data_IF_972086817328
#
_entry.id   IF_972086817328
#
_cell.length_a   1.000
_cell.length_b   1.000
_cell.length_c   1.000
_cell.angle_alpha   90.00
_cell.angle_beta   90.00
_cell.angle_gamma   90.00
#
_symmetry.space_group_name_H-M   'P 1'
#
loop_
_entity.id
_entity.type
_entity.pdbx_description
1 polymer ?
#
# COMPACT_ATOMS: atom_id res chain seq x y z
N UNK A 1 15.80 71.93 32.69
CA UNK A 1 15.33 70.53 33.47
C UNK A 1 15.41 69.23 32.79
N UNK A 2 16.91 68.68 32.90
CA UNK A 2 17.38 67.40 31.90
C UNK A 2 16.51 66.19 31.88
N UNK A 3 16.71 65.60 30.45
CA UNK A 3 15.83 64.51 30.43
C UNK A 3 16.49 63.36 30.85
N UNK A 4 17.75 63.50 31.54
CA UNK A 4 17.82 62.48 32.58
C UNK A 4 17.25 62.02 33.65
N UNK A 5 16.36 62.71 34.24
CA UNK A 5 15.59 62.32 35.22
C UNK A 5 14.17 61.63 35.14
N UNK A 6 13.78 61.37 34.00
CA UNK A 6 12.65 60.67 33.54
C UNK A 6 13.21 59.36 33.09
N UNK A 7 14.81 59.04 32.35
CA UNK A 7 15.24 57.80 32.01
C UNK A 7 15.39 57.05 33.06
N UNK A 8 16.01 57.87 34.37
CA UNK A 8 16.33 56.85 35.89
C UNK A 8 15.31 56.28 36.03
N UNK A 9 13.61 56.84 36.28
CA UNK A 9 12.45 56.39 36.76
C UNK A 9 12.51 54.91 36.41
N UNK A 10 12.31 54.98 34.97
CA UNK A 10 12.11 53.38 34.43
C UNK A 10 12.48 52.49 35.17
N UNK A 11 14.19 52.56 35.73
CA UNK A 11 15.16 51.53 35.47
C UNK A 11 14.67 51.39 36.99
N UNK A 12 13.86 51.93 37.67
CA UNK A 12 13.33 51.37 39.36
C UNK A 12 12.40 50.16 39.00
N UNK A 13 12.97 49.60 38.46
CA UNK A 13 12.08 47.52 38.61
C UNK A 13 12.19 47.40 39.96
N UNK A 14 11.66 47.42 40.43
CA UNK A 14 11.19 46.93 42.29
C UNK A 14 11.84 46.26 42.68
N UNK A 15 12.81 45.74 43.66
CA UNK A 15 13.74 44.72 44.22
C UNK A 15 12.21 43.73 44.98
N UNK A 16 11.36 43.41 44.03
CA UNK A 16 10.53 42.30 45.17
C UNK A 16 11.15 41.45 45.92
N UNK A 17 11.10 41.47 46.98
CA UNK A 17 12.13 40.60 48.19
C UNK A 17 10.96 39.40 47.93
N UNK A 18 11.55 38.66 47.24
CA UNK A 18 10.66 37.10 46.88
C UNK A 18 11.14 36.51 47.89
N UNK A 19 9.85 36.07 48.60
CA UNK A 19 10.35 34.95 49.58
C UNK A 19 10.77 33.39 49.21
N UNK A 20 11.12 32.61 50.17
CA UNK A 20 12.16 31.25 50.08
C UNK A 20 10.49 30.46 49.12
N UNK A 21 9.96 30.36 49.98
CA UNK A 21 8.58 30.03 49.43
C UNK A 21 8.58 30.06 47.92
N UNK A 22 7.83 31.74 47.64
CA UNK A 22 7.49 32.05 46.08
C UNK A 22 8.59 31.25 44.97
N UNK A 23 9.96 31.58 45.67
CA UNK A 23 10.91 31.19 44.51
C UNK A 23 10.77 29.40 44.00
N UNK A 24 10.09 28.48 45.51
CA UNK A 24 10.22 27.12 44.94
C UNK A 24 8.68 26.76 44.74
N UNK A 25 8.07 27.82 44.80
CA UNK A 25 6.68 27.77 44.01
C UNK A 25 6.53 28.27 42.57
N UNK A 26 7.49 28.99 41.88
CA UNK A 26 7.71 29.42 40.55
C UNK A 26 8.67 28.05 39.93
N UNK A 27 9.49 27.48 40.36
CA UNK A 27 10.45 26.05 40.45
C UNK A 27 9.69 25.14 39.54
N UNK A 28 8.28 24.81 40.84
CA UNK A 28 7.29 23.30 40.90
C UNK A 28 6.24 24.05 39.18
N UNK A 29 5.70 25.31 39.22
CA UNK A 29 5.13 25.84 38.36
C UNK A 29 5.66 25.38 36.86
N UNK A 30 6.87 25.74 37.13
CA UNK A 30 7.72 25.60 35.97
C UNK A 30 8.09 23.95 35.10
N UNK A 31 8.41 23.50 36.16
CA UNK A 31 8.49 21.53 36.03
C UNK A 31 6.92 21.64 35.85
N UNK A 32 5.70 21.64 36.42
CA UNK A 32 4.67 21.06 35.81
C UNK A 32 4.17 21.58 34.32
N UNK A 33 4.83 22.85 33.88
CA UNK A 33 4.82 23.53 32.89
C UNK A 33 5.49 22.39 31.41
N UNK A 34 6.85 22.16 32.13
CA UNK A 34 7.21 21.08 31.30
C UNK A 34 6.38 19.55 31.05
N UNK A 35 6.61 19.36 32.17
CA UNK A 35 5.46 18.00 32.02
C UNK A 35 4.57 17.88 31.46
N UNK A 36 3.31 19.21 31.05
CA UNK A 36 2.50 19.27 30.78
C UNK A 36 2.95 18.92 29.18
N UNK A 37 3.78 20.14 28.31
CA UNK A 37 4.11 20.32 27.37
C UNK A 37 4.76 18.50 26.86
N UNK A 38 5.45 18.33 27.62
CA UNK A 38 6.05 16.75 27.08
C UNK A 38 4.74 15.65 26.79
N UNK A 39 4.05 16.23 27.65
CA UNK A 39 2.47 15.06 27.68
C UNK A 39 2.11 15.40 26.75
N UNK A 40 1.45 16.42 26.14
CA UNK A 40 0.70 17.06 25.03
C UNK A 40 1.77 16.73 23.89
N UNK A 41 2.83 16.65 23.16
CA UNK A 41 3.55 16.76 22.57
C UNK A 41 3.73 15.08 22.30
N UNK A 42 3.60 14.04 23.09
CA UNK A 42 3.59 12.75 23.34
C UNK A 42 2.28 12.10 22.84
N UNK A 43 1.19 12.60 23.47
CA UNK A 43 0.36 12.08 22.87
C UNK A 43 -0.44 12.34 21.58
N UNK A 44 0.02 13.54 20.86
CA UNK A 44 0.22 13.86 19.96
C UNK A 44 0.79 13.20 18.74
N UNK A 45 2.11 13.23 19.27
CA UNK A 45 3.07 11.93 18.26
C UNK A 45 2.71 10.55 18.51
N UNK A 46 1.77 10.21 19.26
CA UNK A 46 1.39 8.03 19.35
C UNK A 46 0.19 8.61 18.96
N UNK A 47 -0.61 9.80 18.82
CA UNK A 47 -1.92 9.93 17.70
C UNK A 47 -1.74 10.01 16.29
N UNK A 48 -0.64 10.62 16.08
CA UNK A 48 0.25 10.82 14.52
C UNK A 48 0.61 9.59 14.23
N UNK A 49 1.18 8.71 15.07
CA UNK A 49 2.07 7.45 14.45
C UNK A 49 0.89 6.47 14.49
N UNK A 50 -0.17 6.59 15.39
CA UNK A 50 -1.30 5.27 15.00
C UNK A 50 -1.70 5.74 13.97
N UNK A 51 -1.87 6.82 13.55
CA UNK A 51 -3.20 7.13 11.50
C UNK A 51 -1.96 6.54 10.85
N UNK A 52 -0.41 7.27 10.86
CA UNK A 52 -0.26 7.21 9.81
C UNK A 52 0.29 5.26 9.46
N UNK A 53 0.35 4.91 10.92
CA UNK A 53 0.74 3.25 11.07
C UNK A 53 -0.61 2.53 9.94
N UNK A 54 -1.91 3.25 10.45
CA UNK A 54 -3.30 2.53 10.26
C UNK A 54 -3.28 2.58 8.52
N UNK A 55 -2.74 3.75 8.06
CA UNK A 55 -2.98 4.03 7.02
C UNK A 55 -1.89 3.26 5.62
N UNK A 56 -0.65 3.21 6.61
CA UNK A 56 0.70 2.61 5.87
C UNK A 56 0.11 0.87 5.32
N UNK A 57 -0.28 0.39 7.02
CA UNK A 57 -0.80 -1.25 6.86
C UNK A 57 -2.31 -1.57 6.09
N UNK A 58 -3.42 -0.63 5.57
CA UNK A 58 -4.42 -0.83 4.70
C UNK A 58 -3.23 -0.20 3.19
N UNK A 59 -2.29 0.42 3.14
CA UNK A 59 -1.72 0.41 1.77
C UNK A 59 -0.77 -0.55 1.54
N UNK A 60 0.01 -1.41 2.30
CA UNK A 60 0.43 -2.26 2.16
C UNK A 60 -0.38 -3.97 1.75
N UNK A 61 -1.47 -3.75 2.71
CA UNK A 61 -2.32 -4.91 2.18
C UNK A 61 -2.87 -4.60 0.88
N UNK A 62 -3.29 -3.57 0.17
CA UNK A 62 -3.85 -3.53 -1.14
C UNK A 62 -2.36 -3.23 -2.33
N UNK A 63 -1.79 -3.24 -1.98
CA UNK A 63 -0.38 -3.60 -2.57
C UNK A 63 0.17 -5.06 -2.70
N UNK A 64 -0.26 -5.65 -1.66
CA UNK A 64 0.18 -7.05 -1.60
C UNK A 64 -0.65 -7.82 -2.12
N UNK A 65 -1.76 -7.32 -1.80
CA UNK A 65 -3.15 -7.93 -3.05
C UNK A 65 -2.88 -7.78 -4.43
N UNK A 66 -2.44 -6.65 -4.63
CA UNK A 66 -2.33 -6.42 -5.96
C UNK A 66 -1.15 -7.20 -6.89
N UNK A 67 0.27 -7.45 -5.91
CA UNK A 67 1.21 -7.94 -6.44
C UNK A 67 0.81 -9.21 -6.62
N UNK A 68 0.16 -10.26 -5.76
CA UNK A 68 -0.51 -11.08 -5.52
C UNK A 68 -1.21 -11.66 -6.76
N UNK A 69 -2.02 -10.98 -6.91
CA UNK A 69 -2.99 -10.80 -8.15
C UNK A 69 -1.94 -10.86 -9.45
N UNK A 70 -1.02 -10.04 -10.12
CA UNK A 70 0.15 -10.17 -10.55
C UNK A 70 0.75 -11.50 -10.95
N UNK A 71 1.33 -12.01 -9.91
CA UNK A 71 2.17 -13.35 -10.15
C UNK A 71 0.95 -14.31 -10.04
N UNK A 72 -0.07 -14.35 -10.00
CA UNK A 72 -1.43 -15.10 -10.24
C UNK A 72 -1.51 -15.48 -11.84
N UNK A 73 -1.60 -14.39 -12.24
CA UNK A 73 -1.97 -13.74 -13.95
C UNK A 73 -0.62 -14.18 -14.52
N UNK A 74 0.64 -14.10 -14.02
CA UNK A 74 2.18 -14.79 -14.68
C UNK A 74 2.14 -15.50 -14.91
N UNK A 75 1.35 -16.95 -13.55
CA UNK A 75 1.84 -18.11 -13.62
C UNK A 75 0.45 -18.80 -14.30
N UNK A 76 -0.43 -17.84 -14.70
CA UNK A 76 -1.64 -18.60 -15.40
C UNK A 76 -1.11 -18.84 -17.12
N UNK A 77 0.07 -18.53 -17.71
CA UNK A 77 0.45 -18.16 -18.85
C UNK A 77 1.08 -19.81 -19.34
N UNK A 78 1.80 -20.12 -17.92
CA UNK A 78 2.82 -21.20 -17.59
C UNK A 78 2.67 -22.33 -18.46
N UNK A 79 1.19 -23.29 -17.73
CA UNK A 79 0.77 -24.53 -18.26
C UNK A 79 0.45 -24.90 -19.94
N UNK A 80 0.29 -23.53 -20.56
CA UNK A 80 0.01 -23.09 -21.85
C UNK A 80 1.01 -23.79 -22.86
N UNK A 81 1.89 -22.99 -22.35
CA UNK A 81 3.33 -22.51 -22.66
C UNK A 81 4.02 -24.02 -22.55
N UNK A 82 3.97 -24.65 -21.16
CA UNK A 82 4.22 -26.27 -20.71
C UNK A 82 3.61 -26.93 -21.59
N UNK A 83 2.63 -27.17 -21.99
CA UNK A 83 1.53 -27.71 -22.45
C UNK A 83 2.47 -27.58 -24.23
N UNK A 84 2.66 -26.57 -24.74
CA UNK A 84 2.95 -26.54 -26.03
C UNK A 84 4.71 -26.84 -26.19
N UNK A 85 5.10 -27.20 -25.16
CA UNK A 85 6.65 -27.63 -25.03
C UNK A 85 6.51 -29.19 -25.02
N UNK A 86 5.99 -29.81 -24.21
CA UNK A 86 6.13 -31.01 -23.86
C UNK A 86 4.79 -31.92 -24.38
N UNK A 87 3.64 -31.31 -24.68
CA UNK A 87 2.35 -32.01 -24.79
C UNK A 87 1.79 -32.62 -23.86
N UNK A 88 1.73 -32.39 -22.69
CA UNK A 88 1.62 -33.26 -21.71
C UNK A 88 -0.18 -32.69 -20.79
N UNK A 89 -1.10 -33.36 -21.39
CA UNK A 89 -2.56 -32.85 -20.97
C UNK A 89 -2.86 -32.50 -19.49
N UNK A 90 -1.78 -33.26 -18.43
CA UNK A 90 -1.61 -32.58 -17.19
C UNK A 90 -1.93 -31.08 -16.73
N UNK A 91 -1.15 -30.49 -18.28
CA UNK A 91 -0.97 -28.78 -17.89
C UNK A 91 -2.66 -28.34 -17.85
N UNK A 92 -3.41 -28.89 -18.24
CA UNK A 92 -5.15 -28.50 -18.81
C UNK A 92 -5.55 -28.87 -17.33
N UNK A 93 -4.97 -29.40 -15.93
CA UNK A 93 -5.78 -29.64 -15.44
C UNK A 93 -4.87 -28.39 -13.99
N UNK A 94 -3.65 -28.36 -14.18
CA UNK A 94 -2.91 -26.77 -14.22
C UNK A 94 -3.25 -25.69 -14.25
N UNK A 95 -3.76 -25.24 -15.53
CA UNK A 95 -4.51 -24.22 -15.84
C UNK A 95 -5.58 -23.90 -15.45
N UNK A 96 -6.61 -25.01 -15.07
CA UNK A 96 -7.58 -25.07 -14.71
C UNK A 96 -7.55 -24.46 -13.10
N UNK A 97 -6.72 -25.14 -12.37
CA UNK A 97 -6.21 -24.91 -11.00
C UNK A 97 -5.96 -23.57 -11.10
N UNK A 98 -4.80 -22.91 -11.67
CA UNK A 98 -4.64 -21.31 -11.86
C UNK A 98 -5.41 -20.47 -11.77
N UNK A 99 -6.09 -20.42 -12.92
CA UNK A 99 -7.35 -19.88 -13.57
C UNK A 99 -8.27 -19.55 -12.02
N UNK A 100 -8.74 -20.78 -11.63
CA UNK A 100 -10.01 -20.60 -10.19
C UNK A 100 -8.85 -19.85 -9.68
N UNK A 101 -7.80 -20.30 -9.19
CA UNK A 101 -7.03 -18.64 -7.89
C UNK A 101 -6.82 -17.52 -8.32
N UNK A 102 -6.70 -17.35 -9.46
CA UNK A 102 -6.62 -15.81 -10.45
C UNK A 102 -7.99 -15.34 -10.15
N UNK A 103 -8.93 -15.71 -10.38
CA UNK A 103 -10.41 -15.21 -10.37
C UNK A 103 -10.58 -14.86 -9.36
N UNK A 104 -10.48 -15.56 -8.08
CA UNK A 104 -10.71 -15.79 -6.84
C UNK A 104 -10.03 -14.18 -6.03
N UNK A 105 -8.59 -14.30 -6.75
CA UNK A 105 -7.77 -13.31 -6.32
C UNK A 105 -8.44 -12.08 -6.71
N UNK A 106 -9.11 -12.05 -7.92
CA UNK A 106 -9.40 -10.98 -8.76
C UNK A 106 -10.38 -10.56 -8.04
N UNK A 107 -11.49 -10.93 -7.56
CA UNK A 107 -12.49 -11.03 -6.88
C UNK A 107 -12.30 -10.29 -5.46
N UNK A 108 -11.71 -10.63 -4.50
CA UNK A 108 -10.97 -10.56 -3.69
C UNK A 108 -10.18 -8.83 -3.54
N UNK A 109 -9.21 -8.77 -4.75
CA UNK A 109 -8.82 -7.35 -5.29
C UNK A 109 -10.09 -6.21 -5.37
N UNK A 110 -10.94 -6.64 -6.47
CA UNK A 110 -11.68 -5.86 -6.69
C UNK A 110 -13.04 -5.31 -5.34
N UNK A 111 -12.97 -5.73 -4.84
CA UNK A 111 -14.11 -6.23 -3.32
C UNK A 111 -12.85 -4.71 -2.48
N UNK A 112 -11.88 -4.55 -2.34
CA UNK A 112 -11.18 -3.67 -1.19
C UNK A 112 -10.65 -2.54 -2.01
N UNK A 113 -10.95 -2.54 -3.82
CA UNK A 113 -10.45 -1.45 -4.49
C UNK A 113 -10.68 -0.49 -4.81
N UNK A 114 -12.49 -0.33 -3.90
CA UNK A 114 -12.95 0.72 -4.17
C UNK A 114 -12.53 2.07 -4.31
N UNK A 115 -11.90 2.47 -3.54
CA UNK A 115 -11.20 3.88 -3.29
C UNK A 115 -10.08 4.17 -4.32
N UNK A 116 -9.31 3.65 -4.53
CA UNK A 116 -7.79 3.02 -4.72
C UNK A 116 -7.66 3.38 -6.75
N UNK A 117 -8.23 2.40 -7.22
CA UNK A 117 -8.10 1.76 -8.19
C UNK A 117 -9.68 2.24 -8.86
N UNK A 118 -9.89 2.98 -10.64
CA UNK A 118 -10.88 3.34 -11.16
C UNK A 118 -11.45 2.21 -11.59
N UNK A 119 -12.55 1.70 -11.80
CA UNK A 119 -13.62 0.76 -12.60
C UNK A 119 -12.87 -0.02 -13.57
N UNK A 120 -12.32 1.40 -14.66
CA UNK A 120 -11.21 1.00 -15.95
C UNK A 120 -10.47 -0.12 -15.77
N UNK A 121 -9.34 0.14 -14.75
CA UNK A 121 -8.40 -0.72 -14.39
C UNK A 121 -9.06 -2.48 -14.60
N UNK A 122 -10.23 -2.54 -13.47
CA UNK A 122 -10.71 -3.89 -13.14
C UNK A 122 -11.43 -4.29 -14.68
N UNK A 123 -11.90 -3.58 -15.23
CA UNK A 123 -12.73 -4.18 -16.46
C UNK A 123 -11.56 -4.26 -17.61
N UNK A 124 -10.44 -3.34 -17.95
CA UNK A 124 -9.20 -3.74 -18.24
C UNK A 124 -8.82 -5.06 -18.00
N UNK A 125 -8.30 -5.65 -16.74
CA UNK A 125 -7.54 -6.63 -16.41
C UNK A 125 -9.04 -7.81 -17.10
N UNK A 126 -10.58 -7.66 -16.60
CA UNK A 126 -10.64 -8.90 -16.82
C UNK A 126 -11.06 -9.39 -18.19
N UNK A 127 -11.04 -8.29 -18.83
CA UNK A 127 -10.82 -8.67 -20.21
C UNK A 127 -9.29 -9.16 -21.19
N UNK A 128 -8.30 -8.66 -20.16
CA UNK A 128 -7.82 -9.35 -20.21
C UNK A 128 -7.40 -10.99 -19.84
N UNK A 129 -8.10 -11.39 -18.58
CA UNK A 129 -8.24 -12.24 -18.45
C UNK A 129 -8.92 -13.36 -19.27
N UNK A 130 -10.04 -12.78 -20.03
CA UNK A 130 -10.71 -13.55 -20.39
C UNK A 130 -9.85 -13.94 -22.01
N UNK A 131 -9.04 -13.02 -22.83
CA UNK A 131 -8.69 -12.91 -23.49
C UNK A 131 -7.20 -14.37 -23.45
N UNK A 132 -6.40 -14.11 -22.12
CA UNK A 132 -5.82 -15.30 -21.53
C UNK A 132 -6.59 -16.51 -21.47
N UNK A 133 -7.42 -16.76 -20.90
CA UNK A 133 -8.36 -17.94 -20.78
C UNK A 133 -8.78 -18.84 -22.77
N UNK A 134 -9.36 -17.56 -23.42
CA UNK A 134 -9.55 -18.41 -24.50
C UNK A 134 -8.59 -18.76 -25.02
N UNK A 135 -7.08 -18.05 -25.38
CA UNK A 135 -6.20 -18.37 -26.14
C UNK A 135 -5.54 -19.75 -25.59
N UNK A 136 -5.52 -19.86 -24.21
CA UNK A 136 -4.98 -21.21 -23.49
C UNK A 136 -6.10 -22.78 -24.07
N UNK A 137 -6.92 -21.74 -23.96
CA UNK A 137 -8.01 -23.34 -24.19
C UNK A 137 -7.88 -23.25 -26.28
N UNK A 138 -7.76 -22.64 -26.56
CA UNK A 138 -7.19 -23.38 -27.86
C UNK A 138 -5.84 -24.01 -28.05
N UNK A 139 -5.32 -23.15 -27.34
CA UNK A 139 -3.79 -24.49 -27.22
C UNK A 139 -4.25 -25.43 -27.32
N UNK A 140 -4.75 -25.87 -26.10
CA UNK A 140 -5.04 -27.16 -25.38
C UNK A 140 -5.65 -28.03 -26.10
N UNK A 141 -6.43 -27.40 -27.28
CA UNK A 141 -7.64 -27.83 -28.01
C UNK A 141 -6.51 -28.95 -29.63
N UNK A 142 -5.01 -28.21 -29.30
CA UNK A 142 -4.17 -28.55 -30.64
C UNK A 142 -3.71 -30.03 -29.87
N UNK A 143 -4.35 -30.46 -31.60
CA UNK A 143 -3.82 -32.40 -31.90
C UNK A 143 -1.89 -32.70 -31.62
N UNK A 144 -1.55 -31.70 -32.31
CA UNK A 144 0.12 -31.47 -32.26
C UNK A 144 0.50 -30.44 -31.41
N UNK A 145 0.74 -30.61 -30.61
CA UNK A 145 0.78 -28.79 -29.73
C UNK A 145 2.55 -28.95 -29.81
N UNK A 146 3.26 -30.10 -29.41
CA UNK A 146 4.89 -29.98 -29.69
C UNK A 146 5.11 -28.83 -30.80
N UNK A 147 5.98 -28.08 -30.72
CA UNK A 147 6.59 -27.03 -31.48
C UNK A 147 5.59 -26.69 -32.98
N UNK A 148 4.18 -26.36 -32.34
CA UNK A 148 2.82 -25.83 -33.38
C UNK A 148 3.32 -24.41 -33.81
N UNK A 149 3.30 -24.09 -34.71
CA UNK A 149 3.59 -22.45 -35.00
C UNK A 149 2.02 -21.36 -34.43
N UNK A 150 1.00 -22.66 -34.86
CA UNK A 150 -0.13 -21.81 -34.15
C UNK A 150 -0.13 -21.33 -32.60
N UNK A 151 0.28 -22.56 -32.27
CA UNK A 151 0.43 -22.55 -30.55
C UNK A 151 1.24 -21.22 -30.49
N UNK A 152 2.58 -21.27 -30.72
CA UNK A 152 3.23 -20.40 -30.29
C UNK A 152 2.99 -19.24 -30.58
N UNK A 153 2.05 -18.72 -31.75
CA UNK A 153 1.37 -17.17 -32.14
C UNK A 153 0.66 -17.01 -31.10
N UNK A 154 -0.55 -17.86 -30.47
CA UNK A 154 -1.29 -17.66 -29.47
C UNK A 154 -0.49 -17.63 -28.19
N UNK A 155 1.12 -17.84 -27.66
CA UNK A 155 1.67 -17.70 -26.72
C UNK A 155 2.23 -16.10 -26.90
N UNK A 156 2.87 -16.07 -28.14
CA UNK A 156 2.94 -14.47 -28.08
C UNK A 156 1.93 -13.48 -27.67
N UNK A 157 0.83 -13.99 -28.56
CA UNK A 157 0.21 -13.12 -28.18
C UNK A 157 -0.52 -12.82 -26.34
N UNK A 158 -0.39 -14.01 -25.73
CA UNK A 158 -0.69 -13.91 -24.07
C UNK A 158 0.42 -13.07 -23.61
N UNK A 159 1.63 -13.25 -23.87
CA UNK A 159 3.19 -12.73 -23.45
C UNK A 159 2.61 -10.70 -23.67
N UNK A 160 2.04 -10.83 -24.88
CA UNK A 160 1.73 -9.23 -25.00
C UNK A 160 0.63 -8.94 -24.36
N UNK A 161 -0.09 -9.48 -22.83
CA UNK A 161 -1.19 -9.26 -22.99
C UNK A 161 -0.72 -9.41 -21.23
N UNK A 162 -0.04 -9.98 -20.85
CA UNK A 162 1.20 -10.03 -19.33
C UNK A 162 2.63 -9.20 -19.13
#
# INVERSE_FOLDING_TARGET
MSKYQVMVRIISFSRIKITIFQRLLIGIIAVLMLISIIAYVGINSVNYLEKSSKIMLKESKDQFALQKLKLNFQQLLMPSNDYLIHGDKVEFVNFVLLDSIAKAQFIECKEYSETHFGEKFFNDLERDFKKIESLSLEIFKLENPIGNPDGSFMMEEMDAIS
#
